data_IF_054551000958
#
_entry.id   IF_054551000958
#
_cell.length_a   1.000
_cell.length_b   1.000
_cell.length_c   1.000
_cell.angle_alpha   90.00
_cell.angle_beta   90.00
_cell.angle_gamma   90.00
#
_symmetry.space_group_name_H-M   'P 1'
#
loop_
_entity.id
_entity.type
_entity.pdbx_description
1 polymer ?
#
# COMPACT_ATOMS: atom_id res chain seq x y z
N UNK A 1 -0.75 35.14 -0.46
CA UNK A 1 -0.09 35.52 0.59
C UNK A 1 0.30 36.89 1.46
N UNK A 2 0.71 37.29 2.04
CA UNK A 2 1.50 38.26 2.20
C UNK A 2 2.41 37.73 2.92
N UNK A 3 3.78 38.96 2.25
CA UNK A 3 5.43 38.59 1.91
C UNK A 3 5.56 38.23 3.28
N UNK A 4 6.92 37.59 3.72
CA UNK A 4 6.96 36.72 4.80
C UNK A 4 7.90 38.06 5.07
N UNK A 5 7.60 39.37 6.47
CA UNK A 5 8.41 40.28 6.78
C UNK A 5 9.94 39.92 7.03
N UNK A 6 9.99 38.18 7.87
CA UNK A 6 10.91 37.69 8.30
C UNK A 6 11.51 36.37 7.84
N UNK A 7 12.82 36.09 7.39
CA UNK A 7 12.49 34.74 7.54
C UNK A 7 13.01 33.67 8.18
N UNK A 8 11.58 32.89 8.50
CA UNK A 8 12.06 31.51 9.53
C UNK A 8 13.26 31.29 9.61
N UNK A 9 13.14 30.69 11.36
CA UNK A 9 14.58 30.10 11.63
C UNK A 9 14.36 28.96 11.42
N UNK A 10 15.69 28.13 11.30
CA UNK A 10 15.86 26.88 10.82
C UNK A 10 15.01 25.60 12.06
N UNK A 11 15.25 26.09 13.12
CA UNK A 11 14.35 25.57 14.09
C UNK A 11 12.97 25.55 13.73
N UNK A 12 12.20 27.04 13.72
CA UNK A 12 10.91 26.59 13.67
C UNK A 12 10.53 25.92 12.27
N UNK A 13 11.01 26.05 11.78
CA UNK A 13 11.07 24.80 10.02
C UNK A 13 11.24 23.46 10.50
N UNK A 14 12.31 22.68 11.88
CA UNK A 14 12.07 21.61 11.35
C UNK A 14 10.98 21.46 12.74
N UNK A 15 10.76 22.29 13.65
CA UNK A 15 9.77 22.14 14.64
C UNK A 15 7.83 22.05 13.74
N UNK A 16 8.00 22.61 12.71
CA UNK A 16 6.26 22.43 11.88
C UNK A 16 6.83 21.18 11.25
N UNK A 17 8.12 20.40 10.49
CA UNK A 17 8.15 19.55 10.13
C UNK A 17 7.82 18.21 10.52
N UNK A 18 7.66 17.90 11.87
CA UNK A 18 7.71 16.98 13.36
C UNK A 18 6.11 15.90 12.77
N UNK A 19 5.23 16.03 11.92
CA UNK A 19 3.94 16.03 12.14
C UNK A 19 3.81 15.77 10.87
N UNK A 20 4.72 16.41 9.71
CA UNK A 20 4.76 15.82 8.39
C UNK A 20 5.25 14.45 8.10
N UNK A 21 4.58 13.32 8.52
CA UNK A 21 4.79 11.88 8.11
C UNK A 21 4.61 10.96 7.31
N UNK A 22 5.18 9.83 6.94
CA UNK A 22 4.30 9.23 6.81
C UNK A 22 3.85 7.92 7.37
N UNK A 23 2.60 7.74 6.83
CA UNK A 23 1.95 6.76 7.63
C UNK A 23 2.06 5.37 7.35
N UNK A 24 2.45 4.27 7.81
CA UNK A 24 2.27 2.72 7.82
C UNK A 24 0.74 2.21 6.89
N UNK A 25 0.56 2.05 5.72
CA UNK A 25 -0.45 1.21 5.32
C UNK A 25 -0.98 -0.14 5.97
N UNK A 26 -2.30 -0.37 6.44
CA UNK A 26 -2.40 -1.94 7.08
C UNK A 26 -2.77 -2.86 6.47
N UNK A 27 -1.61 -3.84 7.09
CA UNK A 27 -1.49 -4.78 5.97
C UNK A 27 -1.99 -6.15 6.54
N UNK A 28 -2.68 -7.09 6.30
CA UNK A 28 -3.04 -8.42 6.98
C UNK A 28 -2.73 -9.21 5.68
N UNK A 29 -2.49 -10.48 6.54
CA UNK A 29 -2.13 -11.81 5.93
C UNK A 29 -3.15 -12.96 5.34
N UNK A 30 -3.12 -12.94 4.50
CA UNK A 30 -4.20 -14.05 3.84
C UNK A 30 -3.83 -15.59 4.52
N UNK A 31 -4.94 -16.01 4.93
CA UNK A 31 -5.17 -17.81 5.93
C UNK A 31 -5.07 -18.53 4.76
N UNK A 32 -5.26 -18.43 3.28
CA UNK A 32 -4.88 -19.53 2.28
C UNK A 32 -4.23 -19.19 1.39
N UNK A 33 -3.48 -18.64 1.54
CA UNK A 33 -2.25 -17.91 0.22
C UNK A 33 -0.57 -18.14 1.23
N UNK A 34 -1.10 -17.46 2.68
CA UNK A 34 -0.25 -16.81 3.27
C UNK A 34 0.61 -15.49 2.89
N UNK A 35 0.28 -14.67 1.71
CA UNK A 35 0.42 -13.77 1.45
C UNK A 35 -0.02 -12.46 1.92
N UNK A 36 0.61 -11.44 2.15
CA UNK A 36 0.41 -9.80 2.73
C UNK A 36 -0.20 -9.20 1.77
N UNK A 37 -1.23 -8.53 2.05
CA UNK A 37 -2.21 -8.00 1.07
C UNK A 37 -2.24 -6.46 2.37
N UNK A 38 -2.81 -5.53 1.42
CA UNK A 38 -3.69 -4.46 1.97
C UNK A 38 -4.79 -5.31 2.56
N UNK A 39 -5.43 -4.19 3.47
CA UNK A 39 -6.82 -4.70 4.57
C UNK A 39 -7.56 -4.69 3.58
N UNK A 40 -8.40 -5.49 3.49
CA UNK A 40 -10.34 -5.06 2.29
C UNK A 40 -9.97 -5.08 1.12
N UNK A 41 -8.62 -5.41 0.65
CA UNK A 41 -8.28 -5.41 -0.81
C UNK A 41 -8.12 -6.74 -1.18
N UNK A 42 -8.86 -6.90 -2.74
CA UNK A 42 -8.40 -8.15 -3.51
C UNK A 42 -6.54 -7.75 -3.51
N UNK A 43 -6.43 -9.45 -3.78
CA UNK A 43 -5.11 -9.59 -4.43
C UNK A 43 -4.53 -10.56 -5.41
N UNK A 44 -3.80 -10.26 -6.59
CA UNK A 44 -2.96 -11.29 -7.12
C UNK A 44 -2.00 -12.25 -6.57
N UNK A 45 -2.46 -13.49 -6.76
CA UNK A 45 -1.49 -14.25 -6.79
C UNK A 45 -2.03 -15.51 -7.48
N UNK A 46 -0.34 -15.92 -8.46
CA UNK A 46 -0.17 -17.11 -8.96
C UNK A 46 -1.20 -16.95 -10.05
N UNK A 47 -1.56 -15.93 -10.60
CA UNK A 47 -2.77 -15.97 -12.17
C UNK A 47 -3.85 -15.37 -11.34
N UNK A 48 -4.26 -15.62 -10.10
CA UNK A 48 -5.70 -15.65 -9.25
C UNK A 48 -5.61 -14.60 -8.54
N UNK A 49 -7.03 -13.85 -8.42
CA UNK A 49 -7.63 -12.72 -7.41
C UNK A 49 -8.11 -13.05 -6.69
N UNK A 50 -7.62 -13.38 -5.14
CA UNK A 50 -8.09 -13.72 -3.87
C UNK A 50 -8.90 -12.71 -3.49
N UNK A 51 -9.93 -12.92 -2.55
CA UNK A 51 -10.13 -12.10 -1.65
C UNK A 51 -11.14 -12.78 -0.38
N UNK A 52 -10.48 -12.45 1.16
CA UNK A 52 -11.12 -13.02 2.04
C UNK A 52 -10.72 -14.92 1.69
N UNK A 53 -9.69 -14.95 1.42
CA UNK A 53 -9.87 -16.59 1.11
C UNK A 53 -10.19 -17.33 -0.31
N UNK A 54 -10.87 -16.34 -0.97
CA UNK A 54 -11.96 -17.12 -2.18
C UNK A 54 -11.02 -16.56 -3.28
N UNK A 55 -11.23 -17.09 -4.45
CA UNK A 55 -10.98 -16.83 -5.97
C UNK A 55 -11.80 -16.23 -6.25
N UNK A 56 -11.94 -14.93 -6.99
CA UNK A 56 -12.60 -13.91 -6.97
C UNK A 56 -12.80 -14.04 -8.70
N UNK A 57 -11.47 -13.76 -9.11
CA UNK A 57 -11.29 -14.28 -10.36
C UNK A 57 -10.09 -15.39 -10.66
N UNK A 58 -10.97 -16.42 -11.76
CA UNK A 58 -9.27 -17.04 -12.19
C UNK A 58 -9.37 -16.50 -13.37
N UNK A 59 -8.39 -16.08 -13.41
CA UNK A 59 -7.17 -15.22 -14.48
C UNK A 59 -6.59 -16.68 -15.25
N UNK A 60 -6.50 -16.78 -16.44
CA UNK A 60 -6.57 -17.75 -17.46
C UNK A 60 -4.87 -18.67 -16.78
N UNK A 61 -5.24 -20.20 -17.27
CA UNK A 61 -4.31 -21.11 -16.28
C UNK A 61 -2.79 -21.00 -17.27
N UNK A 62 -1.91 -20.29 -17.37
CA UNK A 62 -0.76 -19.97 -17.34
C UNK A 62 -0.09 -21.74 -17.76
N UNK A 63 -0.75 -22.66 -17.87
CA UNK A 63 -0.31 -23.92 -18.83
C UNK A 63 0.06 -24.25 -20.25
N UNK A 64 -0.62 -22.83 -20.74
CA UNK A 64 -0.43 -23.11 -22.20
C UNK A 64 1.30 -21.93 -22.73
N UNK A 65 1.70 -21.57 -22.08
CA UNK A 65 3.07 -20.58 -22.51
C UNK A 65 4.97 -21.39 -21.90
N UNK A 66 4.61 -23.03 -21.48
CA UNK A 66 5.40 -23.93 -22.20
C UNK A 66 5.42 -25.08 -22.65
N UNK A 67 4.71 -24.83 -23.74
CA UNK A 67 5.33 -25.70 -24.66
C UNK A 67 5.76 -25.42 -26.34
#
# INVERSE_FOLDING_TARGET
>A
MPNPKWRHSKQRKRKRRTHYKAETPQLATCKATGVTHIMHHAYWHEGKMYYRGNVVIAGAPEEAAAE
#
